data_IF_662550136335
#
_entry.id   IF_662550136335
#
_cell.length_a   1.000
_cell.length_b   1.000
_cell.length_c   1.000
_cell.angle_alpha   90.00
_cell.angle_beta   90.00
_cell.angle_gamma   90.00
#
_symmetry.space_group_name_H-M   'P 1'
#
loop_
_entity.id
_entity.type
_entity.pdbx_description
1 polymer ?
#
# COMPACT_ATOMS: atom_id res chain seq x y z
N UNK A 1 -21.01 -14.69 -17.75
CA UNK A 1 -19.58 -14.28 -16.85
C UNK A 1 -19.10 -12.73 -18.07
N UNK A 2 -19.46 -11.85 -17.20
CA UNK A 2 -18.41 -11.35 -15.86
C UNK A 2 -18.82 -11.01 -14.52
N UNK A 3 -17.96 -11.07 -13.43
CA UNK A 3 -18.46 -10.61 -11.77
C UNK A 3 -17.39 -10.05 -11.33
N UNK A 4 -17.44 -9.30 -10.43
CA UNK A 4 -16.40 -8.40 -9.78
C UNK A 4 -17.11 -8.60 -8.33
N UNK A 5 -16.03 -9.40 -7.22
CA UNK A 5 -16.28 -8.98 -6.00
C UNK A 5 -14.65 -8.39 -5.61
N UNK A 6 -15.21 -7.28 -4.23
CA UNK A 6 -13.97 -6.87 -3.99
C UNK A 6 -14.08 -6.63 -2.34
N UNK A 7 -13.23 -7.02 -1.20
CA UNK A 7 -12.99 -6.90 0.14
C UNK A 7 -13.85 -5.64 0.48
N UNK A 8 -15.02 -5.47 1.70
CA UNK A 8 -15.23 -4.50 2.17
C UNK A 8 -16.42 -3.84 1.31
N UNK A 9 -17.11 -2.88 1.87
CA UNK A 9 -18.38 -1.95 1.03
C UNK A 9 -17.98 -0.69 0.27
N UNK A 10 -16.52 -1.15 -0.01
CA UNK A 10 -16.07 -0.32 -1.25
C UNK A 10 -16.57 -0.23 -2.77
N UNK A 11 -18.21 0.52 -2.76
CA UNK A 11 -18.59 -0.05 -3.93
C UNK A 11 -18.00 0.55 -5.29
N UNK A 12 -17.88 1.32 -4.79
CA UNK A 12 -17.17 2.53 -6.09
C UNK A 12 -15.72 1.48 -6.53
N UNK A 13 -15.34 0.64 -6.03
CA UNK A 13 -14.01 -0.08 -6.52
C UNK A 13 -15.06 -1.12 -7.23
N UNK A 14 -16.22 -1.66 -6.97
CA UNK A 14 -16.92 -3.02 -7.68
C UNK A 14 -17.12 -1.99 -9.07
N UNK A 15 -17.62 -1.03 -8.67
CA UNK A 15 -18.55 0.04 -10.14
C UNK A 15 -17.48 0.18 -11.03
N UNK A 16 -15.97 0.72 -10.44
CA UNK A 16 -15.19 1.39 -11.29
C UNK A 16 -14.92 -0.29 -11.83
N UNK A 17 -14.38 -1.33 -11.89
CA UNK A 17 -14.00 -2.44 -12.09
C UNK A 17 -15.05 -2.99 -12.68
N UNK A 18 -16.26 -3.14 -12.45
CA UNK A 18 -17.41 -3.12 -13.66
C UNK A 18 -17.51 -2.77 -14.56
N UNK A 19 -17.31 -1.27 -14.45
CA UNK A 19 -17.31 -0.17 -15.87
C UNK A 19 -16.22 -0.56 -16.94
N UNK A 20 -15.17 -0.74 -15.97
CA UNK A 20 -13.97 -1.45 -17.22
C UNK A 20 -14.03 -2.74 -18.00
N UNK A 21 -15.27 -3.61 -17.27
CA UNK A 21 -15.52 -5.01 -17.68
C UNK A 21 -16.54 -4.39 -18.75
N UNK A 22 -17.43 -3.55 -19.01
CA UNK A 22 -18.53 -3.02 -19.52
C UNK A 22 -17.76 -2.74 -21.11
N UNK A 23 -16.52 -1.97 -20.95
CA UNK A 23 -16.07 -1.29 -21.79
C UNK A 23 -15.25 -2.25 -22.90
N UNK A 24 -15.32 -3.77 -22.36
CA UNK A 24 -14.15 -4.54 -23.13
C UNK A 24 -13.21 -5.14 -22.69
N UNK A 25 -12.71 -4.08 -21.60
CA UNK A 25 -11.56 -4.60 -20.69
C UNK A 25 -11.17 -5.76 -20.06
N UNK A 26 -9.60 -6.28 -20.35
CA UNK A 26 -9.74 -7.59 -19.57
C UNK A 26 -10.36 -7.27 -17.84
N UNK A 27 -10.08 -8.70 -17.56
CA UNK A 27 -10.11 -9.04 -15.69
C UNK A 27 -9.25 -8.23 -15.14
N UNK A 28 -7.47 -8.27 -15.40
CA UNK A 28 -6.55 -7.66 -15.39
C UNK A 28 -7.08 -6.10 -15.14
N UNK A 29 -7.48 -5.40 -15.94
CA UNK A 29 -8.01 -3.97 -16.46
C UNK A 29 -8.75 -3.52 -15.27
N UNK A 30 -10.25 -4.29 -15.06
CA UNK A 30 -10.66 -4.06 -14.17
C UNK A 30 -10.91 -4.28 -12.97
N UNK A 31 -9.61 -4.90 -12.46
CA UNK A 31 -8.89 -5.03 -10.92
C UNK A 31 -8.12 -3.75 -10.82
N UNK A 32 -7.14 -3.53 -11.79
CA UNK A 32 -6.69 -2.61 -12.09
C UNK A 32 -7.36 -1.20 -11.47
N UNK A 33 -8.41 -1.14 -12.59
CA UNK A 33 -9.42 0.03 -12.20
C UNK A 33 -9.62 0.54 -10.98
N UNK A 34 -10.58 -0.80 -10.36
CA UNK A 34 -11.14 -0.64 -8.90
C UNK A 34 -10.39 -0.36 -8.16
N UNK A 35 -8.87 -0.83 -8.13
CA UNK A 35 -7.81 -0.89 -7.10
C UNK A 35 -7.61 0.85 -6.76
N UNK A 36 -7.24 0.82 -7.65
CA UNK A 36 -6.52 2.67 -8.58
C UNK A 36 -7.61 3.19 -7.98
N UNK A 37 -8.73 3.65 -8.02
CA UNK A 37 -9.79 3.85 -7.68
C UNK A 37 -9.59 4.44 -5.78
N UNK A 38 -9.71 3.44 -5.25
CA UNK A 38 -9.05 3.39 -3.51
C UNK A 38 -7.75 4.01 -3.53
N UNK A 39 -6.94 3.61 -4.14
CA UNK A 39 -5.59 4.47 -3.90
C UNK A 39 -5.58 5.91 -4.15
N UNK A 40 -6.33 6.45 -5.27
CA UNK A 40 -6.81 7.91 -4.65
C UNK A 40 -7.82 8.48 -4.45
N UNK A 41 -8.71 8.01 -3.56
CA UNK A 41 -9.71 8.49 -3.05
C UNK A 41 -9.73 7.57 -1.85
N UNK A 42 -10.18 8.20 -0.58
CA UNK A 42 -10.31 7.58 0.69
C UNK A 42 -10.90 5.88 0.50
N UNK A 43 -10.65 4.86 0.66
CA UNK A 43 -11.18 3.76 1.26
C UNK A 43 -10.46 3.49 2.39
N UNK A 44 -11.49 3.77 3.34
CA UNK A 44 -11.46 3.37 4.60
C UNK A 44 -12.36 3.34 5.70
N UNK A 45 -12.81 2.63 6.52
CA UNK A 45 -13.64 2.79 8.11
C UNK A 45 -14.09 4.22 8.51
N UNK A 46 -13.07 5.18 8.33
CA UNK A 46 -13.92 6.54 8.22
C UNK A 46 -12.94 7.53 6.73
N UNK A 47 -13.40 8.09 6.75
CA UNK A 47 -13.11 9.56 5.70
C UNK A 47 -11.56 9.68 5.45
N UNK A 48 -11.31 10.02 7.06
CA UNK A 48 -10.36 10.67 7.33
C UNK A 48 -9.40 9.39 8.11
N UNK A 49 -9.97 8.22 8.03
CA UNK A 49 -8.34 6.76 7.95
C UNK A 49 -8.79 6.00 6.82
N UNK A 50 -7.87 6.30 5.80
CA UNK A 50 -7.86 5.05 4.44
C UNK A 50 -6.99 4.26 5.03
N UNK A 51 -7.38 3.03 4.41
CA UNK A 51 -6.11 1.78 4.77
C UNK A 51 -6.04 1.57 2.85
N UNK A 52 -6.13 2.19 2.23
CA UNK A 52 -5.12 1.68 0.91
C UNK A 52 -4.64 3.44 0.11
N UNK A 53 -3.72 3.52 -0.43
CA UNK A 53 -3.13 4.77 -1.41
C UNK A 53 -2.71 5.41 -0.08
N UNK A 54 -2.60 6.78 -1.04
CA UNK A 54 -1.90 8.11 0.44
C UNK A 54 -2.66 7.87 1.56
N UNK A 55 -1.96 9.03 2.13
CA UNK A 55 -2.48 9.37 3.14
C UNK A 55 -2.96 8.09 4.41
N UNK A 56 -2.72 7.22 4.40
CA UNK A 56 -3.47 6.29 5.27
C UNK A 56 -1.92 5.91 6.56
N UNK A 57 -1.79 4.57 6.61
CA UNK A 57 -1.54 4.09 7.80
C UNK A 57 0.15 4.62 7.97
N UNK A 58 0.73 5.45 8.30
CA UNK A 58 2.35 5.65 8.28
C UNK A 58 3.03 4.29 9.26
N UNK A 59 4.24 4.39 8.97
CA UNK A 59 4.57 3.19 9.63
C UNK A 59 5.82 4.33 10.97
N UNK A 60 6.52 3.61 11.95
CA UNK A 60 7.03 3.87 13.02
C UNK A 60 7.99 5.37 12.92
N UNK A 61 8.58 5.51 11.51
CA UNK A 61 9.64 6.29 11.46
C UNK A 61 8.34 7.91 11.18
N UNK A 62 7.02 7.68 10.18
CA UNK A 62 6.13 8.13 10.09
C UNK A 62 5.82 8.20 8.70
N UNK A 63 6.51 7.30 8.26
CA UNK A 63 6.66 7.22 6.36
C UNK A 63 4.72 6.44 6.21
N UNK A 64 4.29 6.81 4.88
CA UNK A 64 3.91 5.67 4.17
C UNK A 64 4.59 5.17 3.13
N UNK A 65 4.12 3.90 3.35
CA UNK A 65 4.29 2.66 2.24
C UNK A 65 3.33 2.04 1.63
N UNK A 66 3.44 1.56 0.55
CA UNK A 66 2.37 0.98 -0.51
C UNK A 66 2.90 -0.47 -0.37
N UNK A 67 2.08 -1.43 -0.28
CA UNK A 67 2.04 -3.19 -1.30
C UNK A 67 1.18 -3.00 -1.78
N UNK A 68 1.05 -3.39 -2.59
CA UNK A 68 0.41 -4.28 -3.98
C UNK A 68 0.52 -5.05 -5.18
N UNK A 69 0.02 -6.10 -5.37
CA UNK A 69 -0.23 -7.35 -6.05
C UNK A 69 -0.86 -7.69 -7.54
N UNK A 70 -1.00 -7.94 -8.65
CA UNK A 70 -1.87 -8.44 -9.34
C UNK A 70 -1.23 -9.90 -10.43
N UNK A 71 -2.31 -10.23 -10.28
CA UNK A 71 -1.58 -12.06 -10.98
C UNK A 71 -2.98 -11.98 -12.24
N UNK A 72 -2.38 -11.89 -13.40
CA UNK A 72 -3.32 -12.64 -14.62
C UNK A 72 -3.94 -14.04 -14.28
N UNK A 73 -4.93 -14.42 -14.22
CA UNK A 73 -5.22 -16.19 -13.90
C UNK A 73 -4.91 -17.03 -15.42
N UNK A 74 -4.27 -15.99 -16.68
CA UNK A 74 -4.70 -17.37 -17.71
C UNK A 74 -3.10 -17.59 -17.92
N UNK A 75 -2.28 -16.14 -17.83
CA UNK A 75 -0.77 -16.91 -17.80
C UNK A 75 -0.28 -17.24 -16.67
N UNK A 76 -0.74 -16.77 -15.32
CA UNK A 76 -0.40 -16.88 -14.05
C UNK A 76 1.16 -15.99 -13.86
N UNK A 77 0.89 -15.04 -14.71
CA UNK A 77 1.96 -14.08 -14.83
C UNK A 77 1.66 -12.95 -13.20
N UNK A 78 2.68 -12.71 -12.50
CA UNK A 78 2.35 -11.82 -11.17
C UNK A 78 3.69 -10.70 -11.08
N UNK A 79 2.87 -9.31 -10.68
CA UNK A 79 3.41 -8.20 -10.74
C UNK A 79 3.43 -8.30 -8.86
N UNK A 80 4.05 -7.43 -8.58
CA UNK A 80 4.02 -7.11 -6.99
C UNK A 80 5.04 -5.93 -6.78
N UNK A 81 4.33 -4.80 -5.74
CA UNK A 81 5.75 -3.97 -5.01
C UNK A 81 5.00 -3.72 -4.07
N UNK A 82 6.36 -4.00 -2.71
CA UNK A 82 6.15 -3.52 -1.20
C UNK A 82 7.37 -2.44 -0.94
N UNK A 83 6.44 -1.88 0.30
CA UNK A 83 7.26 -0.86 0.57
C UNK A 83 7.93 -0.06 -0.52
N UNK A 84 6.55 0.48 -1.35
CA UNK A 84 6.93 1.43 -2.63
C UNK A 84 6.72 2.95 -1.48
N UNK A 85 7.67 3.69 -2.02
CA UNK A 85 7.79 5.10 -1.56
C UNK A 85 7.53 6.41 -2.62
N UNK A 86 6.81 7.06 -2.24
CA UNK A 86 6.44 8.44 -2.90
C UNK A 86 5.81 7.93 -4.14
N UNK A 87 4.87 6.89 -4.70
CA UNK A 87 3.85 6.89 -5.88
C UNK A 87 2.46 6.54 -5.83
N UNK A 88 1.60 7.25 -5.64
CA UNK A 88 0.39 6.72 -5.35
C UNK A 88 -0.45 5.50 -5.91
N UNK A 89 -0.14 5.55 -7.34
CA UNK A 89 -0.86 4.11 -7.64
C UNK A 89 0.01 2.75 -7.64
N UNK A 90 0.16 2.46 -6.55
CA UNK A 90 1.09 0.71 -6.18
C UNK A 90 0.46 0.17 -7.29
N UNK A 91 -1.20 -0.59 -7.19
CA UNK A 91 -1.52 -1.65 -8.29
C UNK A 91 -1.27 -1.42 -10.12
N UNK A 92 -1.01 0.07 -9.94
CA UNK A 92 -0.53 0.37 -11.41
C UNK A 92 1.10 -0.23 -11.51
N UNK A 93 1.86 0.47 -10.83
CA UNK A 93 3.37 0.15 -10.60
C UNK A 93 3.34 -1.82 -10.45
N UNK A 94 2.70 -2.47 -9.42
CA UNK A 94 2.67 -4.03 -9.56
C UNK A 94 2.00 -4.56 -11.13
N UNK A 95 1.54 -4.15 -11.48
CA UNK A 95 1.09 -4.49 -13.23
C UNK A 95 2.53 -4.16 -13.94
N UNK A 96 2.95 -3.19 -13.54
CA UNK A 96 4.30 -2.56 -14.35
C UNK A 96 5.08 -3.76 -14.06
N UNK A 97 5.39 -3.65 -13.07
CA UNK A 97 6.60 -5.13 -12.70
C UNK A 97 5.93 -6.12 -13.87
N UNK A 98 4.75 -7.09 -13.73
CA UNK A 98 4.32 -7.98 -14.54
C UNK A 98 4.56 -7.99 -15.87
N UNK A 99 4.30 -6.84 -16.48
CA UNK A 99 4.12 -6.84 -18.15
C UNK A 99 6.00 -6.54 -18.54
N UNK A 100 6.73 -5.65 -17.17
CA UNK A 100 8.18 -4.82 -18.38
C UNK A 100 8.86 -6.20 -17.27
N UNK A 101 8.72 -6.84 -16.78
CA UNK A 101 10.45 -7.94 -16.10
C UNK A 101 9.87 -8.82 -16.14
N UNK A 102 10.98 -9.58 -15.83
CA UNK A 102 10.53 -11.18 -16.05
C UNK A 102 10.57 -11.79 -14.09
N UNK A 103 10.49 -10.14 -12.95
CA UNK A 103 10.27 -10.43 -12.05
C UNK A 103 9.04 -10.63 -11.23
N UNK A 104 8.87 -11.09 -10.01
CA UNK A 104 7.12 -10.90 -9.67
C UNK A 104 7.42 -9.63 -8.78
N UNK A 105 8.40 -9.26 -7.77
CA UNK A 105 8.60 -8.48 -6.85
C UNK A 105 9.75 -7.37 -6.40
N UNK A 106 8.90 -6.36 -6.56
CA UNK A 106 10.47 -5.41 -6.34
C UNK A 106 9.57 -4.32 -5.20
N UNK A 107 10.95 -4.25 -4.20
CA UNK A 107 10.49 -3.52 -2.66
C UNK A 107 11.49 -2.04 -2.61
N UNK A 108 11.21 -1.49 -1.88
CA UNK A 108 11.58 -0.19 -1.44
C UNK A 108 11.65 0.70 -2.50
N UNK A 109 12.51 1.70 -2.11
CA UNK A 109 13.61 2.75 -3.18
C UNK A 109 13.68 2.37 -4.28
N UNK A 110 14.03 0.42 -4.29
CA UNK A 110 14.36 0.48 -5.91
C UNK A 110 13.03 0.55 -6.71
N UNK A 111 11.93 -0.49 -6.01
CA UNK A 111 10.44 -0.24 -6.49
C UNK A 111 10.09 1.25 -6.93
N UNK A 112 10.23 2.11 -6.22
CA UNK A 112 10.24 3.94 -6.40
C UNK A 112 11.01 4.43 -7.41
N UNK A 113 12.39 3.89 -7.65
CA UNK A 113 13.53 3.97 -8.96
C UNK A 113 12.65 3.36 -10.48
N UNK A 114 12.14 2.29 -10.05
CA UNK A 114 11.40 1.48 -11.23
C UNK A 114 10.24 2.28 -12.03
N UNK A 115 8.97 2.24 -10.86
CA UNK A 115 8.39 3.26 -10.94
C UNK A 115 8.18 4.47 -11.62
N UNK A 116 9.34 5.24 -11.20
CA UNK A 116 9.98 6.33 -11.80
C UNK A 116 10.30 6.29 -13.53
N UNK A 117 11.16 5.39 -13.95
CA UNK A 117 11.20 4.78 -15.00
C UNK A 117 10.30 4.35 -15.63
N UNK A 118 9.34 3.73 -15.87
CA UNK A 118 7.70 3.87 -15.82
C UNK A 118 6.86 5.06 -16.11
N UNK A 119 7.23 5.99 -15.69
CA UNK A 119 6.66 7.37 -15.70
C UNK A 119 5.79 7.59 -15.14
N UNK A 120 5.78 6.68 -14.03
CA UNK A 120 4.83 7.30 -12.36
C UNK A 120 5.46 8.50 -12.06
N UNK A 121 4.24 9.03 -11.75
CA UNK A 121 4.97 10.46 -10.34
C UNK A 121 5.81 10.27 -9.78
N UNK A 122 6.72 11.08 -8.89
CA UNK A 122 7.12 11.30 -7.64
C UNK A 122 6.09 12.01 -6.77
N UNK A 123 5.24 11.74 -5.95
CA UNK A 123 4.71 12.56 -5.24
C UNK A 123 4.95 12.01 -3.67
N UNK A 124 4.26 12.79 -2.86
CA UNK A 124 4.31 13.10 -1.08
C UNK A 124 2.71 11.90 -0.97
N UNK A 125 3.58 11.13 -0.14
CA UNK A 125 1.94 10.33 -0.12
C UNK A 125 1.51 10.59 1.56
N UNK A 126 1.70 11.66 2.16
CA UNK A 126 1.54 11.90 3.28
C UNK A 126 0.36 12.70 2.98
N UNK A 127 -0.72 12.85 3.90
CA UNK A 127 -1.47 14.35 4.41
C UNK A 127 -1.22 14.70 5.82
N UNK A 128 -1.84 15.51 5.91
CA UNK A 128 -1.55 16.60 7.36
C UNK A 128 -2.60 15.64 8.74
N UNK A 129 -3.68 15.16 8.41
CA UNK A 129 -4.17 13.92 9.58
C UNK A 129 -3.12 12.37 9.53
N UNK A 130 -2.21 12.31 8.13
CA UNK A 130 -1.35 10.90 8.71
C UNK A 130 -0.25 11.89 9.48
N UNK A 131 0.27 12.71 9.18
CA UNK A 131 1.06 13.48 10.01
C UNK A 131 0.62 13.32 11.88
N UNK A 132 -0.61 13.71 11.96
CA UNK A 132 -1.01 14.35 13.04
C UNK A 132 -1.48 12.66 13.85
N UNK A 133 -2.07 11.74 12.91
CA UNK A 133 -2.43 10.26 14.03
C UNK A 133 -0.67 9.63 14.34
N UNK A 134 0.43 9.96 13.24
CA UNK A 134 1.78 9.49 13.69
C UNK A 134 2.35 10.36 15.16
N UNK A 135 1.90 11.94 14.78
CA UNK A 135 2.22 12.55 16.05
C UNK A 135 1.66 12.09 17.32
N UNK A 136 0.59 12.08 17.55
CA UNK A 136 -0.24 11.52 18.48
C UNK A 136 -0.01 9.97 19.10
N UNK A 137 0.22 9.16 18.41
CA UNK A 137 1.12 7.74 18.55
C UNK A 137 2.17 8.24 19.12
N UNK A 138 3.18 8.75 18.48
CA UNK A 138 4.72 8.94 18.92
C UNK A 138 4.35 9.99 20.27
N UNK A 139 3.33 10.60 20.77
CA UNK A 139 3.01 11.32 22.36
C UNK A 139 2.19 10.33 22.89
N UNK A 140 1.58 9.26 22.66
CA UNK A 140 1.01 8.49 23.25
C UNK A 140 2.15 7.51 23.48
N UNK A 141 3.34 7.43 23.78
CA UNK A 141 4.62 6.44 23.89
C UNK A 141 4.41 5.56 22.65
N UNK A 142 4.72 5.65 22.02
CA UNK A 142 4.38 4.66 20.91
C UNK A 142 3.84 3.53 20.86
N UNK A 143 2.12 3.38 21.53
CA UNK A 143 1.40 2.88 22.04
C UNK A 143 0.00 2.87 20.97
N UNK A 144 -0.35 1.72 20.18
CA UNK A 144 -0.08 0.37 20.18
C UNK A 144 1.26 0.51 19.68
N UNK A 145 2.03 -0.70 19.41
CA UNK A 145 3.33 -1.09 18.38
C UNK A 145 3.29 -2.48 18.49
N UNK A 146 4.46 -2.97 17.20
CA UNK A 146 4.25 -4.32 17.10
C UNK A 146 5.65 -4.77 17.63
N UNK A 147 6.55 -4.29 18.91
CA UNK A 147 7.62 -5.15 19.62
C UNK A 147 7.40 -6.07 20.33
N UNK A 148 8.44 -6.76 20.40
CA UNK A 148 8.09 -7.64 21.73
C UNK A 148 9.74 -8.02 22.27
N UNK A 149 9.92 -8.38 23.77
CA UNK A 149 11.40 -8.97 23.94
C UNK A 149 12.21 -8.19 23.93
N UNK A 150 12.22 -6.75 23.81
CA UNK A 150 13.11 -5.80 23.56
C UNK A 150 13.45 -4.47 24.70
N UNK A 151 14.29 -4.03 25.06
CA UNK A 151 14.49 -3.06 25.63
C UNK A 151 14.75 -1.65 24.73
N UNK A 152 14.09 -0.80 25.12
CA UNK A 152 13.06 -0.27 26.98
C UNK A 152 12.01 -1.27 26.55
N UNK A 153 10.86 -1.23 27.60
CA UNK A 153 9.86 -2.12 27.55
C UNK A 153 8.56 -1.88 26.33
N UNK A 154 8.57 -2.03 25.22
CA UNK A 154 7.72 -1.71 24.44
C UNK A 154 6.06 -1.47 24.67
N UNK A 155 6.07 -1.89 25.24
CA UNK A 155 4.39 -1.72 26.04
C UNK A 155 4.05 -0.54 27.09
N UNK A 156 5.63 0.31 27.19
CA UNK A 156 5.22 1.36 27.70
C UNK A 156 6.28 2.62 27.26
N UNK A 157 7.33 2.22 26.71
CA UNK A 157 8.03 2.92 25.73
C UNK A 157 8.22 2.99 24.31
N UNK A 158 8.99 4.12 23.31
CA UNK A 158 9.07 4.65 22.17
C UNK A 158 10.25 3.90 22.20
N UNK A 159 10.57 3.09 20.58
CA UNK A 159 11.96 2.91 20.55
C UNK A 159 13.48 4.29 20.65
N UNK A 160 14.32 3.81 20.38
CA UNK A 160 14.86 2.78 19.70
C UNK A 160 14.88 1.97 20.42
N UNK A 161 14.65 0.13 19.67
CA UNK A 161 14.46 -0.99 20.67
C UNK A 161 15.56 -1.91 20.21
N UNK A 162 16.58 -2.17 22.16
CA UNK A 162 17.39 -3.31 21.27
C UNK A 162 17.02 -4.92 22.14
N UNK A 163 17.33 -5.78 21.49
CA UNK A 163 17.14 -7.34 21.75
C UNK A 163 17.01 -7.33 23.70
N UNK A 164 16.51 -7.84 24.49
CA UNK A 164 16.87 -8.06 25.88
C UNK A 164 17.28 -9.44 26.12
N UNK A 165 18.74 -9.43 26.25
CA UNK A 165 19.35 -10.47 26.72
C UNK A 165 20.94 -10.70 25.58
N UNK A 166 22.01 -10.48 25.63
CA UNK A 166 23.14 -11.25 25.00
C UNK A 166 22.95 -11.53 23.56
N UNK A 167 23.51 -11.09 22.46
CA UNK A 167 24.34 -11.95 21.27
C UNK A 167 25.10 -12.93 21.68
N UNK A 168 24.04 -14.30 20.96
CA UNK A 168 25.14 -15.20 20.67
C UNK A 168 26.08 -15.02 19.26
#
# INVERSE_FOLDING_TARGET
LPMVINTWPFINVTEEGWARLQSGGSAVDAVVSGISYCEFHPCGHKPDEPTVGFGGSPDESGETTLDAMIMDGTTHDVGAVGCLKEVKNAIAVARSVMQHTTHTLLVGEDATQFALRMKFPKEDLHTNNSRERWSKWHKNDCQPNFWESVHPNPKRHCGPYEPEGVYV
#
